data_IF_241997252181
#
_entry.id   IF_241997252181
#
_cell.length_a   1.000
_cell.length_b   1.000
_cell.length_c   1.000
_cell.angle_alpha   90.00
_cell.angle_beta   90.00
_cell.angle_gamma   90.00
#
_symmetry.space_group_name_H-M   'P 1'
#
loop_
_entity.id
_entity.type
_entity.pdbx_description
1 polymer ?
#
# COMPACT_ATOMS: atom_id res chain seq x y z
N UNK A 1 21.08 15.72 8.01
CA UNK A 1 19.20 15.38 8.02
C UNK A 1 19.36 13.97 6.87
N UNK A 2 18.95 13.27 7.40
CA UNK A 2 18.11 12.24 6.56
C UNK A 2 16.98 12.21 6.28
N UNK A 3 16.10 11.58 5.12
CA UNK A 3 14.75 11.71 5.05
C UNK A 3 14.40 9.79 4.86
N UNK A 4 13.27 9.52 5.39
CA UNK A 4 12.87 8.35 5.03
C UNK A 4 11.33 8.21 4.05
N UNK A 5 10.99 7.90 3.45
CA UNK A 5 10.21 8.25 2.87
C UNK A 5 8.91 7.39 2.00
N UNK A 6 8.01 7.03 2.61
CA UNK A 6 7.05 5.46 2.12
C UNK A 6 6.41 6.40 1.01
N UNK A 7 6.14 5.53 -0.12
CA UNK A 7 5.12 5.96 -0.86
C UNK A 7 3.88 5.75 -1.25
N UNK A 8 2.90 5.00 -1.03
CA UNK A 8 1.98 4.66 -2.11
C UNK A 8 1.38 5.17 -3.01
N UNK A 9 0.37 5.02 -3.83
CA UNK A 9 -0.27 5.11 -5.28
C UNK A 9 -0.64 6.57 -4.43
N UNK A 10 -1.20 6.89 -3.03
CA UNK A 10 -1.95 7.59 -2.67
C UNK A 10 -1.72 8.74 -1.96
N UNK A 11 -1.11 8.60 -1.25
CA UNK A 11 -0.09 9.10 -0.36
C UNK A 11 1.10 8.78 -0.11
N UNK A 12 1.70 10.34 0.56
CA UNK A 12 3.67 9.66 0.76
C UNK A 12 3.70 10.29 1.82
N UNK A 13 4.33 9.39 2.97
CA UNK A 13 4.92 9.69 4.14
C UNK A 13 6.17 10.10 4.52
N UNK A 14 6.67 11.51 4.94
CA UNK A 14 7.68 11.69 5.33
C UNK A 14 7.97 12.14 6.57
N UNK A 15 9.76 11.59 6.75
CA UNK A 15 10.00 11.21 8.38
C UNK A 15 11.11 12.01 8.17
N UNK A 16 11.93 13.35 8.57
CA UNK A 16 13.35 13.76 8.68
C UNK A 16 14.03 13.15 9.88
N UNK A 17 15.16 12.55 9.72
CA UNK A 17 16.13 12.32 11.18
C UNK A 17 17.35 13.46 11.04
N UNK A 18 17.48 13.47 12.50
CA UNK A 18 19.34 13.99 12.82
C UNK A 18 19.87 12.74 12.77
N UNK A 19 21.59 13.46 13.05
CA UNK A 19 22.27 12.11 12.90
C UNK A 19 21.63 11.38 14.16
N UNK A 20 21.74 11.19 14.97
CA UNK A 20 21.21 10.61 16.09
C UNK A 20 20.37 9.66 16.01
N UNK A 21 19.33 9.55 14.86
CA UNK A 21 17.77 8.60 14.64
C UNK A 21 16.73 10.05 15.40
N UNK A 22 17.00 11.12 16.01
CA UNK A 22 15.92 11.74 16.57
C UNK A 22 15.04 12.39 15.34
N UNK A 23 13.54 12.17 15.60
CA UNK A 23 12.81 13.39 14.48
C UNK A 23 13.06 14.28 14.40
N UNK A 24 13.26 15.07 13.42
CA UNK A 24 12.94 16.41 13.20
C UNK A 24 11.53 17.16 12.82
N UNK A 25 11.50 16.69 12.03
CA UNK A 25 9.36 16.79 11.27
C UNK A 25 9.07 15.41 10.98
N UNK A 26 7.76 15.20 10.78
CA UNK A 26 7.20 14.63 9.65
C UNK A 26 5.95 15.18 8.88
N UNK A 27 5.69 14.75 7.73
CA UNK A 27 4.64 15.67 6.62
C UNK A 27 4.15 14.97 5.87
N UNK A 28 3.71 15.37 5.13
CA UNK A 28 2.86 14.26 3.69
C UNK A 28 2.87 15.06 2.99
N UNK A 29 2.61 14.29 1.84
CA UNK A 29 2.37 14.37 0.43
C UNK A 29 1.31 13.48 -0.48
N UNK A 30 0.56 14.25 -2.01
CA UNK A 30 0.49 12.76 -2.50
C UNK A 30 1.28 11.95 -2.75
N UNK A 31 0.73 10.73 -3.21
CA UNK A 31 1.65 9.60 -3.68
C UNK A 31 2.57 9.86 -4.75
N UNK A 32 3.91 9.36 -4.77
CA UNK A 32 5.02 9.20 -5.94
C UNK A 32 4.79 8.66 -6.56
N UNK A 33 4.05 7.98 -7.38
CA UNK A 33 3.90 6.56 -7.61
C UNK A 33 4.77 6.86 -8.96
N UNK A 34 5.86 6.80 -9.84
CA UNK A 34 6.74 7.24 -10.85
C UNK A 34 5.94 5.99 -12.04
N UNK A 35 5.16 5.35 -12.27
CA UNK A 35 4.77 4.47 -13.16
C UNK A 35 3.16 4.97 -13.67
N UNK A 36 2.93 5.67 -12.52
CA UNK A 36 1.42 6.67 -12.72
C UNK A 36 1.30 8.12 -12.99
N UNK A 37 2.75 8.75 -12.84
CA UNK A 37 2.67 10.44 -12.76
C UNK A 37 3.82 10.81 -13.58
N UNK A 38 3.82 11.77 -14.24
CA UNK A 38 4.59 12.56 -15.02
C UNK A 38 5.73 13.55 -14.14
N UNK A 39 7.17 13.59 -14.61
CA UNK A 39 7.71 13.93 -13.66
C UNK A 39 7.71 15.56 -13.32
N UNK A 40 6.91 16.30 -14.19
CA UNK A 40 6.58 17.77 -13.90
C UNK A 40 5.15 17.67 -12.42
N UNK A 41 4.48 16.75 -12.10
CA UNK A 41 3.42 16.28 -11.38
C UNK A 41 4.03 15.82 -9.93
N UNK A 42 5.34 14.74 -10.07
CA UNK A 42 6.55 14.68 -9.17
C UNK A 42 6.98 15.52 -8.44
N UNK A 43 7.59 16.52 -9.17
CA UNK A 43 8.07 17.50 -9.10
C UNK A 43 7.32 18.27 -8.13
N UNK A 44 5.81 18.95 -8.69
CA UNK A 44 5.27 19.46 -8.01
C UNK A 44 4.72 19.42 -6.80
N UNK A 45 4.16 18.18 -6.45
CA UNK A 45 4.22 17.83 -4.86
C UNK A 45 5.11 17.64 -4.20
N UNK A 46 6.28 17.47 -4.40
CA UNK A 46 7.29 17.64 -3.25
C UNK A 46 7.69 19.29 -3.28
N UNK A 47 8.06 19.95 -4.40
CA UNK A 47 8.02 21.50 -4.11
C UNK A 47 7.06 22.45 -3.81
N UNK A 48 5.66 21.74 -3.74
CA UNK A 48 4.46 22.34 -3.23
C UNK A 48 4.69 21.97 -1.37
N UNK A 49 5.27 21.04 -1.03
CA UNK A 49 5.70 20.73 0.26
C UNK A 49 6.62 21.89 0.90
N UNK A 50 5.65 22.70 2.05
CA UNK A 50 6.83 24.01 2.78
C UNK A 50 8.22 23.63 3.85
N UNK A 51 7.50 22.26 4.42
CA UNK A 51 8.80 21.46 5.10
C UNK A 51 9.97 20.98 4.44
N UNK A 52 9.49 20.10 3.71
CA UNK A 52 10.72 19.57 2.66
C UNK A 52 11.24 20.28 1.76
N UNK A 53 10.73 21.70 1.28
CA UNK A 53 11.16 22.30 0.07
C UNK A 53 12.76 23.31 0.64
N UNK A 54 12.01 23.66 2.27
CA UNK A 54 12.74 24.95 2.56
C UNK A 54 13.96 23.87 3.40
N UNK A 55 14.14 22.45 3.24
CA UNK A 55 14.81 21.80 3.85
C UNK A 55 15.85 20.98 2.84
N UNK A 56 15.48 21.39 1.74
CA UNK A 56 16.29 20.28 1.01
C UNK A 56 17.67 20.54 0.29
N UNK A 57 18.43 21.62 1.05
CA UNK A 57 19.61 21.85 1.29
C UNK A 57 20.77 21.36 2.05
N UNK A 58 19.82 20.67 2.91
CA UNK A 58 20.21 20.22 4.36
C UNK A 58 20.44 18.46 4.39
N UNK A 59 19.72 17.99 3.25
CA UNK A 59 19.18 16.63 3.33
C UNK A 59 20.63 15.96 2.79
N UNK A 60 21.11 14.50 3.26
CA UNK A 60 22.38 14.07 2.97
C UNK A 60 22.33 12.90 2.64
N UNK A 61 21.30 12.13 2.84
CA UNK A 61 20.79 11.04 3.05
C UNK A 61 19.17 11.13 2.27
N UNK A 62 18.42 10.03 1.60
CA UNK A 62 17.20 10.05 1.50
C UNK A 62 17.09 8.74 0.78
N UNK A 63 16.11 8.00 2.05
CA UNK A 63 15.78 6.55 1.40
C UNK A 63 14.24 6.72 1.18
N UNK A 64 14.28 6.41 -0.17
CA UNK A 64 13.05 6.24 -0.63
C UNK A 64 12.36 4.90 -1.02
N UNK A 65 10.93 4.38 -0.25
CA UNK A 65 10.47 3.44 -0.55
C UNK A 65 8.90 3.82 -1.37
N UNK A 66 9.06 3.02 -2.56
CA UNK A 66 7.74 3.70 -3.36
C UNK A 66 6.99 2.46 -3.68
N UNK A 67 5.64 2.98 -4.13
CA UNK A 67 4.93 1.77 -5.20
C UNK A 67 5.59 2.43 -6.45
N UNK A 68 5.39 1.29 -7.25
CA UNK A 68 5.64 1.81 -8.72
C UNK A 68 7.40 1.57 -9.18
N UNK A 69 8.02 1.29 -8.26
CA UNK A 69 9.48 1.28 -8.06
C UNK A 69 10.52 -0.32 -8.00
N UNK A 70 9.79 -1.37 -8.77
CA UNK A 70 9.83 -2.48 -8.80
C UNK A 70 11.04 -2.82 -9.86
N UNK A 71 11.31 -1.62 -10.45
CA UNK A 71 11.63 -2.01 -11.82
C UNK A 71 13.00 -0.75 -12.15
N UNK A 72 14.20 -0.92 -12.63
CA UNK A 72 15.36 -0.04 -12.66
C UNK A 72 14.33 1.26 -13.33
N UNK A 73 13.90 0.78 -14.35
CA UNK A 73 13.05 2.52 -15.01
C UNK A 73 12.30 3.31 -14.42
N UNK A 74 11.89 2.87 -13.87
CA UNK A 74 10.65 3.80 -12.75
C UNK A 74 11.44 4.15 -11.35
N UNK A 75 12.72 3.26 -10.85
CA UNK A 75 13.76 3.75 -10.03
C UNK A 75 14.45 5.22 -10.11
N UNK A 76 15.13 4.96 -11.56
CA UNK A 76 15.86 5.92 -12.37
C UNK A 76 15.22 7.35 -12.67
N UNK A 77 13.53 6.89 -12.95
CA UNK A 77 13.09 8.19 -13.61
C UNK A 77 13.14 8.74 -12.49
N UNK A 78 12.38 8.50 -10.82
CA UNK A 78 11.79 8.92 -9.27
C UNK A 78 13.76 9.53 -8.86
N UNK A 79 14.75 8.73 -9.47
CA UNK A 79 15.70 9.47 -8.61
C UNK A 79 16.02 10.74 -9.73
N UNK A 80 15.56 10.74 -11.06
CA UNK A 80 15.85 12.08 -11.37
C UNK A 80 15.24 13.33 -10.93
N UNK A 81 13.93 12.83 -10.52
CA UNK A 81 13.49 13.64 -9.61
C UNK A 81 13.71 14.73 -8.23
N UNK A 82 13.84 13.22 -7.77
CA UNK A 82 14.99 13.54 -6.31
C UNK A 82 15.82 14.39 -6.57
N UNK A 83 16.84 14.45 -7.39
CA UNK A 83 18.68 14.85 -7.81
C UNK A 83 18.18 16.22 -8.37
N UNK A 84 17.07 16.48 -8.63
CA UNK A 84 17.24 18.17 -9.45
C UNK A 84 16.65 18.98 -8.21
N UNK A 85 15.85 18.26 -7.13
CA UNK A 85 15.26 18.76 -5.68
C UNK A 85 16.64 18.77 -4.90
N UNK A 86 17.36 17.67 -4.57
CA UNK A 86 18.26 17.43 -3.29
C UNK A 86 19.42 17.40 -4.01
N UNK A 87 20.05 17.85 -4.02
CA UNK A 87 20.91 18.69 -5.10
C UNK A 87 22.19 18.10 -4.72
N UNK A 88 22.55 17.51 -2.71
CA UNK A 88 23.88 17.20 -2.26
C UNK A 88 23.12 15.73 -1.42
N UNK A 89 22.56 15.27 -2.27
CA UNK A 89 22.20 14.23 -1.13
C UNK A 89 22.17 12.65 -2.22
N UNK A 90 22.78 11.32 -1.12
CA UNK A 90 22.66 10.22 -1.55
C UNK A 90 21.22 9.64 -2.10
N UNK A 91 20.79 8.99 -2.44
CA UNK A 91 19.81 7.90 -2.86
C UNK A 91 19.43 6.84 -2.57
N UNK A 92 18.56 6.12 -1.92
CA UNK A 92 18.42 4.86 -2.24
C UNK A 92 17.18 4.48 -2.30
N UNK A 93 16.65 3.88 -3.42
CA UNK A 93 15.34 4.05 -3.79
C UNK A 93 15.06 2.34 -4.09
N UNK A 94 14.05 1.92 -3.19
CA UNK A 94 13.22 1.09 -3.89
C UNK A 94 11.74 1.03 -3.67
N UNK A 95 11.32 -0.11 -3.96
CA UNK A 95 10.07 -0.48 -3.95
C UNK A 95 9.19 -0.66 -2.56
N UNK A 96 7.93 -0.30 -2.63
CA UNK A 96 7.71 -0.01 -0.91
C UNK A 96 7.54 -1.28 -0.22
N UNK A 97 7.47 -2.58 -0.58
CA UNK A 97 7.80 -3.53 -0.45
C UNK A 97 8.84 -3.83 0.67
N UNK A 98 9.86 -3.52 0.01
CA UNK A 98 11.15 -3.63 1.32
C UNK A 98 10.76 -2.73 2.44
N UNK A 99 9.94 -1.93 2.88
CA UNK A 99 9.68 -0.98 3.99
C UNK A 99 9.23 -1.88 4.81
N UNK A 100 8.07 -2.46 4.13
CA UNK A 100 7.41 -3.18 4.87
C UNK A 100 8.20 -4.34 5.62
N UNK A 101 9.23 -5.24 4.53
CA UNK A 101 10.19 -6.23 5.44
C UNK A 101 10.70 -5.26 6.08
N UNK A 102 11.64 -4.38 5.75
CA UNK A 102 12.65 -3.66 7.10
C UNK A 102 11.66 -2.98 8.34
N UNK A 103 10.85 -3.12 8.59
CA UNK A 103 10.10 -2.68 9.67
C UNK A 103 9.35 -3.96 10.77
N UNK A 104 9.30 -5.31 9.88
CA UNK A 104 8.84 -6.46 10.34
C UNK A 104 9.78 -7.62 11.02
N UNK A 105 11.17 -7.17 9.60
CA UNK A 105 12.29 -8.85 9.83
C UNK A 105 13.31 -7.84 10.66
N UNK A 106 14.08 -8.85 11.10
CA UNK A 106 15.68 -8.23 11.33
C UNK A 106 16.79 -8.56 10.11
N UNK A 107 17.55 -7.61 10.29
CA UNK A 107 18.91 -7.75 8.92
C UNK A 107 18.91 -9.37 8.96
N UNK A 108 19.17 -9.70 7.96
CA UNK A 108 19.47 -11.26 7.67
C UNK A 108 18.81 -12.06 7.73
N UNK A 109 17.37 -11.71 8.67
CA UNK A 109 16.71 -13.22 8.89
C UNK A 109 15.74 -13.34 7.62
N UNK A 110 16.06 -14.51 6.93
CA UNK A 110 14.60 -15.04 5.97
C UNK A 110 13.42 -15.09 6.60
N UNK A 111 12.66 -14.46 5.63
CA UNK A 111 10.78 -14.37 6.41
C UNK A 111 10.25 -13.96 4.80
N UNK A 112 8.48 -14.80 4.76
CA UNK A 112 7.83 -14.13 4.19
C UNK A 112 7.11 -12.70 5.20
N UNK A 113 6.95 -12.24 4.26
CA UNK A 113 5.98 -10.56 4.84
C UNK A 113 4.99 -10.22 3.70
N UNK A 114 4.16 -10.15 4.65
CA UNK A 114 2.36 -10.29 3.57
C UNK A 114 2.17 -8.68 4.32
N UNK A 115 1.66 -8.03 3.48
CA UNK A 115 1.01 -6.83 3.09
C UNK A 115 -0.80 -7.15 3.08
N UNK A 116 -1.61 -6.46 3.61
CA UNK A 116 -2.61 -6.74 3.65
C UNK A 116 -2.94 -5.40 4.15
N UNK A 117 -3.63 -4.52 2.79
CA UNK A 117 -4.60 -2.86 2.82
C UNK A 117 -5.32 -2.57 2.22
N UNK A 118 -5.08 -1.31 1.60
CA UNK A 118 -6.20 -0.98 0.34
C UNK A 118 -5.85 -2.53 -0.47
N UNK A 119 -4.66 -3.20 -0.78
CA UNK A 119 -4.67 -4.14 -1.66
C UNK A 119 -4.12 -5.63 -0.74
N UNK A 120 -3.26 -6.05 -1.77
CA UNK A 120 -2.46 -7.08 -1.03
C UNK A 120 -1.23 -7.92 -1.81
N UNK A 121 -0.31 -7.99 -0.63
CA UNK A 121 0.56 -8.66 -1.65
C UNK A 121 1.48 -9.53 -0.68
N UNK A 122 2.32 -10.58 -1.03
CA UNK A 122 3.39 -11.30 0.33
C UNK A 122 5.06 -11.48 -0.78
N UNK A 123 5.43 -11.56 -0.07
CA UNK A 123 7.11 -11.31 -0.50
C UNK A 123 7.79 -12.19 -0.12
N UNK A 124 8.83 -12.92 -0.31
CA UNK A 124 9.85 -13.65 0.61
C UNK A 124 10.91 -12.66 1.05
N UNK A 125 11.74 -12.52 1.95
CA UNK A 125 12.70 -11.83 2.17
C UNK A 125 13.72 -12.79 2.32
N UNK A 126 14.88 -12.86 1.55
CA UNK A 126 16.09 -13.97 1.55
C UNK A 126 17.31 -14.10 2.61
N UNK A 127 17.11 -12.60 3.45
CA UNK A 127 17.91 -12.11 4.37
C UNK A 127 18.27 -10.66 3.73
N UNK A 128 18.43 -10.81 1.91
CA UNK A 128 19.39 -9.62 1.68
C UNK A 128 18.17 -8.92 0.39
N UNK A 129 17.54 -9.57 -0.26
CA UNK A 129 16.51 -9.31 -1.02
C UNK A 129 15.20 -9.52 -0.71
N UNK A 130 14.43 -8.80 -1.50
CA UNK A 130 12.68 -9.07 -1.78
C UNK A 130 12.51 -9.80 -2.70
N UNK A 131 12.01 -10.92 -2.39
CA UNK A 131 11.47 -12.00 -3.68
C UNK A 131 9.80 -11.68 -3.64
N UNK A 132 9.25 -11.53 -4.95
CA UNK A 132 7.43 -12.40 -5.19
C UNK A 132 7.90 -13.18 -6.05
N UNK A 133 7.02 -14.13 -5.71
CA UNK A 133 6.87 -15.22 -6.74
C UNK A 133 5.69 -15.25 -7.45
N UNK A 134 4.26 -14.68 -6.65
CA UNK A 134 3.55 -14.26 -7.44
C UNK A 134 3.24 -12.56 -7.90
N UNK A 135 3.62 -12.55 -9.55
CA UNK A 135 3.38 -10.93 -9.97
C UNK A 135 1.82 -10.22 -9.54
N UNK A 136 2.29 -9.02 -8.63
CA UNK A 136 0.81 -8.45 -8.43
C UNK A 136 0.11 -7.62 -9.50
N UNK A 137 -1.17 -8.37 -10.17
CA UNK A 137 -1.87 -7.97 -11.15
C UNK A 137 -3.01 -7.19 -10.72
N UNK A 138 -3.04 -6.58 -9.14
CA UNK A 138 -3.64 -5.77 -8.58
C UNK A 138 -5.57 -6.20 -8.82
N UNK A 139 -5.99 -5.29 -8.03
CA UNK A 139 -7.40 -5.41 -7.30
C UNK A 139 -8.47 -6.15 -8.47
N UNK A 140 -8.34 -6.06 -9.26
CA UNK A 140 -9.00 -6.61 -10.29
C UNK A 140 -9.11 -8.02 -10.64
N UNK A 141 -7.87 -8.12 -10.62
CA UNK A 141 -7.50 -9.97 -10.51
C UNK A 141 -7.23 -10.90 -8.92
N UNK A 142 -6.79 -9.64 -8.39
CA UNK A 142 -5.84 -10.23 -7.31
C UNK A 142 -6.46 -9.45 -5.76
N UNK A 143 -5.52 -9.21 -5.11
CA UNK A 143 -6.02 -9.04 -3.72
C UNK A 143 -6.51 -9.65 -3.10
N UNK A 144 -6.59 -10.64 -2.33
CA UNK A 144 -7.36 -11.68 -1.77
C UNK A 144 -6.81 -11.09 -0.23
N UNK A 145 -8.04 -11.43 0.40
CA UNK A 145 -7.82 -10.40 2.06
C UNK A 145 -7.78 -9.11 2.06
N UNK A 146 -7.47 -8.38 0.89
CA UNK A 146 -7.69 -7.15 1.01
C UNK A 146 -8.62 -6.15 1.49
N UNK A 147 -8.54 -5.07 1.74
CA UNK A 147 -10.24 -4.13 1.51
C UNK A 147 -11.32 -3.60 0.55
N UNK A 148 -9.99 -3.96 -0.61
CA UNK A 148 -10.90 -3.43 -2.06
C UNK A 148 -11.63 -5.25 -1.91
N UNK A 149 -10.72 -6.36 -1.67
CA UNK A 149 -11.08 -8.31 -1.82
C UNK A 149 -12.68 -7.95 -0.81
N UNK A 150 -12.73 -7.43 0.05
CA UNK A 150 -13.85 -7.12 1.27
C UNK A 150 -15.09 -6.34 0.82
N UNK A 151 -14.56 -5.40 0.32
CA UNK A 151 -15.59 -3.85 -0.37
C UNK A 151 -16.53 -4.73 -1.73
N UNK A 152 -15.30 -4.95 -2.63
CA UNK A 152 -15.81 -6.30 -3.71
C UNK A 152 -16.87 -7.05 -3.21
N UNK A 153 -16.64 -7.38 -2.30
CA UNK A 153 -17.90 -8.83 -1.96
C UNK A 153 -18.62 -8.02 -0.69
N UNK A 154 -18.82 -6.78 -0.26
CA UNK A 154 -20.06 -6.76 0.52
C UNK A 154 -21.13 -6.13 -0.83
N UNK A 155 -20.19 -5.27 -1.12
CA UNK A 155 -21.06 -4.51 -2.78
C UNK A 155 -22.33 -5.60 -3.36
N UNK A 156 -21.60 -6.48 -3.53
CA UNK A 156 -22.21 -8.06 -4.48
C UNK A 156 -22.99 -8.36 -3.45
N UNK A 157 -22.45 -8.91 -2.49
CA UNK A 157 -23.69 -9.33 -1.38
C UNK A 157 -25.09 -8.44 -0.90
N UNK A 158 -24.62 -6.86 -0.79
CA UNK A 158 -26.02 -6.44 -0.33
C UNK A 158 -26.76 -6.44 -1.77
N UNK A 159 -26.22 -6.12 -2.93
CA UNK A 159 -26.61 -6.14 -4.70
C UNK A 159 -27.80 -7.17 -4.91
N UNK A 160 -26.58 -8.94 -4.58
CA UNK A 160 -27.62 -9.69 -4.78
C UNK A 160 -28.75 -10.55 -3.73
N UNK A 161 -28.67 -9.37 -2.67
CA UNK A 161 -29.78 -10.01 -1.28
C UNK A 161 -28.86 -11.38 -0.46
N UNK A 162 -27.32 -11.36 -0.42
CA UNK A 162 -27.28 -12.16 0.07
C UNK A 162 -26.54 -11.62 1.61
N UNK A 163 -26.31 -10.92 1.66
CA UNK A 163 -26.22 -10.17 3.52
C UNK A 163 -27.57 -10.37 4.50
N UNK A 164 -27.64 -10.85 5.25
CA UNK A 164 -28.70 -10.83 6.21
C UNK A 164 -29.52 -9.02 6.29
N UNK A 165 -30.47 -9.54 6.80
CA UNK A 165 -31.24 -8.12 6.44
C UNK A 165 -31.31 -7.58 7.55
N UNK A 166 -30.53 -7.34 8.72
CA UNK A 166 -29.94 -5.97 9.65
C UNK A 166 -28.90 -5.67 9.54
N UNK A 167 -28.13 -6.61 8.74
CA UNK A 167 -26.93 -5.90 8.49
C UNK A 167 -26.62 -4.85 6.96
N UNK A 168 -27.87 -5.55 6.08
CA UNK A 168 -27.99 -4.85 4.94
C UNK A 168 -28.43 -3.72 4.94
N UNK A 169 -29.57 -3.67 6.07
CA UNK A 169 -30.16 -2.27 6.38
C UNK A 169 -29.06 -1.11 6.96
N UNK A 170 -28.32 -1.74 7.89
CA UNK A 170 -27.09 -1.17 8.69
C UNK A 170 -25.90 -0.80 7.86
N UNK A 171 -25.42 -1.21 6.87
CA UNK A 171 -24.86 -1.25 5.83
C UNK A 171 -25.11 -0.32 4.59
N UNK A 172 -26.55 -0.22 4.17
CA UNK A 172 -27.52 1.05 3.35
C UNK A 172 -27.23 2.40 4.49
N UNK A 173 -27.38 2.24 5.44
CA UNK A 173 -27.38 3.78 6.09
C UNK A 173 -26.14 4.49 6.58
N UNK A 174 -24.74 3.67 6.35
CA UNK A 174 -23.72 4.00 6.75
C UNK A 174 -22.67 4.29 4.98
N UNK A 175 -23.34 3.98 3.87
CA UNK A 175 -22.61 4.36 2.47
C UNK A 175 -23.69 4.61 1.51
N UNK A 176 -23.67 5.29 0.76
CA UNK A 176 -23.96 5.60 -0.23
C UNK A 176 -23.96 4.76 -1.67
N UNK A 177 -25.11 3.59 -1.65
CA UNK A 177 -25.06 2.62 -2.19
C UNK A 177 -26.04 2.93 -3.67
N UNK A 178 -26.43 3.99 -3.99
CA UNK A 178 -26.90 4.37 -5.27
C UNK A 178 -26.43 3.71 -6.46
N UNK A 179 -27.04 3.20 -7.53
CA UNK A 179 -25.99 2.45 -8.44
C UNK A 179 -25.34 3.38 -9.49
N UNK A 180 -25.73 4.66 -9.33
CA UNK A 180 -25.05 5.63 -10.20
C UNK A 180 -23.38 6.73 -9.30
N UNK A 181 -23.91 6.41 -8.08
CA UNK A 181 -22.56 6.92 -7.14
C UNK A 181 -21.82 5.80 -7.16
N UNK A 182 -22.11 4.55 -6.95
CA UNK A 182 -21.24 3.22 -7.18
C UNK A 182 -19.99 3.31 -8.72
N UNK A 183 -21.47 3.50 -9.80
CA UNK A 183 -20.71 2.98 -10.79
C UNK A 183 -19.71 4.32 -10.87
N UNK A 184 -20.09 5.85 -10.91
CA UNK A 184 -18.80 7.06 -11.03
C UNK A 184 -17.96 6.40 -9.97
N UNK A 185 -18.08 6.17 -9.21
CA UNK A 185 -16.72 5.70 -8.29
C UNK A 185 -15.84 5.07 -9.01
N UNK A 186 -16.29 3.89 -9.67
CA UNK A 186 -15.50 2.71 -10.15
C UNK A 186 -15.22 2.74 -11.68
N UNK A 187 -15.80 3.55 -12.02
CA UNK A 187 -15.83 3.82 -13.77
C UNK A 187 -14.78 4.81 -14.36
N UNK A 188 -15.64 6.32 -13.41
CA UNK A 188 -14.77 7.68 -13.92
C UNK A 188 -14.30 8.39 -13.01
N UNK A 189 -14.15 8.13 -11.75
CA UNK A 189 -13.12 8.63 -11.12
C UNK A 189 -11.73 7.85 -10.45
N UNK A 190 -11.05 8.81 -10.47
CA UNK A 190 -9.70 7.97 -9.99
C UNK A 190 -9.97 7.54 -8.77
N UNK A 191 -8.59 6.65 -8.19
CA UNK A 191 -8.88 5.38 -7.29
C UNK A 191 -9.71 4.38 -6.33
N UNK A 192 -10.60 4.03 -7.40
CA UNK A 192 -11.16 2.75 -7.92
C UNK A 192 -11.15 1.86 -6.40
N UNK A 193 -10.18 1.35 -6.60
CA UNK A 193 -9.05 0.01 -5.29
C UNK A 193 -9.54 1.21 -4.20
N UNK A 194 -9.13 2.16 -3.64
CA UNK A 194 -9.81 3.04 -2.18
C UNK A 194 -10.78 2.90 -2.18
N UNK A 195 -11.46 3.07 -2.99
CA UNK A 195 -13.21 3.73 -2.73
C UNK A 195 -13.78 1.76 -2.26
N UNK A 196 -13.62 1.27 -3.25
CA UNK A 196 -14.16 -0.31 -2.53
C UNK A 196 -13.05 -0.76 -1.06
N UNK A 197 -12.11 -0.15 -1.37
CA UNK A 197 -11.62 -0.57 0.21
C UNK A 197 -12.12 -0.40 1.40
N UNK A 198 -12.45 1.40 1.26
CA UNK A 198 -13.47 1.71 2.33
C UNK A 198 -14.71 1.51 2.78
N UNK A 199 -15.51 0.58 2.37
CA UNK A 199 -16.34 -0.52 2.54
C UNK A 199 -16.04 -1.35 3.45
N UNK A 200 -14.66 -2.09 3.71
CA UNK A 200 -14.31 -3.14 4.72
C UNK A 200 -14.29 -3.01 5.65
N UNK A 201 -14.41 -1.46 5.96
CA UNK A 201 -14.53 -0.77 7.66
C UNK A 201 -15.74 -1.75 7.93
N UNK A 202 -16.81 -1.37 7.21
CA UNK A 202 -17.83 -2.17 7.79
C UNK A 202 -17.74 -3.58 8.11
N UNK A 203 -17.31 -3.97 7.93
CA UNK A 203 -16.54 -5.67 8.26
C UNK A 203 -15.87 -5.84 9.21
N UNK A 204 -15.37 -4.74 9.05
CA UNK A 204 -14.00 -4.96 10.44
C UNK A 204 -14.43 -4.33 11.51
N UNK A 205 -15.23 -3.15 11.50
CA UNK A 205 -16.01 -3.03 13.01
C UNK A 205 -17.33 -3.59 13.29
N UNK A 206 -18.01 -4.79 12.55
CA UNK A 206 -18.56 -5.73 12.55
C UNK A 206 -18.27 -7.41 12.71
N UNK A 207 -16.60 -7.62 13.22
CA UNK A 207 -15.66 -8.60 12.82
C UNK A 207 -16.20 -9.65 13.77
N UNK A 208 -17.12 -9.25 14.85
CA UNK A 208 -17.22 -10.26 16.11
C UNK A 208 -18.76 -10.93 14.91
N UNK A 209 -19.79 -10.59 14.22
CA UNK A 209 -20.41 -11.37 13.79
C UNK A 209 -20.40 -12.86 12.88
N UNK A 210 -20.79 -13.84 13.12
CA UNK A 210 -20.59 -14.82 12.43
C UNK A 210 -20.88 -14.74 10.85
N UNK A 211 -21.27 -14.25 10.58
CA UNK A 211 -21.65 -13.89 8.81
C UNK A 211 -19.80 -13.01 8.01
N UNK A 212 -19.67 -12.22 9.07
CA UNK A 212 -17.82 -11.43 8.51
C UNK A 212 -16.84 -11.98 8.93
N UNK A 213 -17.20 -13.14 9.88
CA UNK A 213 -15.79 -14.00 10.24
C UNK A 213 -16.05 -15.16 9.19
N UNK A 214 -17.08 -15.64 8.92
CA UNK A 214 -16.95 -16.70 7.85
C UNK A 214 -15.87 -15.69 6.73
N UNK A 215 -16.55 -14.51 6.36
CA UNK A 215 -15.62 -13.92 5.18
C UNK A 215 -14.18 -13.80 5.18
N UNK A 216 -13.92 -13.28 6.41
CA UNK A 216 -12.66 -13.02 6.35
C UNK A 216 -11.93 -14.35 6.48
N UNK A 217 -12.22 -15.27 7.36
CA UNK A 217 -10.98 -16.20 7.01
C UNK A 217 -11.57 -16.97 5.73
N UNK A 218 -12.91 -17.05 4.77
CA UNK A 218 -12.17 -17.58 3.07
C UNK A 218 -11.54 -16.74 2.35
N UNK A 219 -11.43 -15.25 2.74
CA UNK A 219 -10.63 -14.02 2.04
C UNK A 219 -9.17 -14.53 2.86
N UNK A 220 -9.10 -14.53 3.76
CA UNK A 220 -7.59 -15.13 4.46
C UNK A 220 -7.42 -16.75 3.40
N UNK A 221 -7.85 -17.49 3.62
CA UNK A 221 -7.39 -18.85 3.52
C UNK A 221 -7.05 -18.92 2.18
N UNK A 222 -7.64 -18.05 1.35
CA UNK A 222 -7.36 -17.98 -0.21
C UNK A 222 -6.22 -16.90 -0.23
N UNK A 223 -6.40 -16.31 0.57
CA UNK A 223 -4.82 -15.35 0.40
C UNK A 223 -3.06 -16.24 0.80
N UNK A 224 -3.60 -17.27 1.93
CA UNK A 224 -2.70 -18.33 1.89
C UNK A 224 -2.44 -19.08 0.96
N UNK A 225 -3.18 -19.61 0.31
CA UNK A 225 -3.37 -20.73 -0.73
C UNK A 225 -2.44 -20.18 -1.74
N UNK A 226 -3.06 -18.51 -2.19
CA UNK A 226 -2.36 -18.90 -3.50
C UNK A 226 -1.19 -17.12 -3.73
N UNK A 227 -0.84 -17.07 -2.22
CA UNK A 227 0.72 -16.08 -2.11
C UNK A 227 1.26 -16.81 -1.00
N UNK A 228 0.60 -16.88 0.11
CA UNK A 228 1.82 -18.23 1.31
C UNK A 228 2.41 -19.28 0.84
N UNK A 229 1.69 -20.05 0.15
CA UNK A 229 1.87 -21.82 -0.20
C UNK A 229 2.83 -21.89 -1.25
N UNK A 230 2.72 -20.69 -2.24
CA UNK A 230 3.26 -20.83 -3.35
C UNK A 230 5.33 -20.88 -2.74
N UNK A 231 5.60 -20.54 -1.71
CA UNK A 231 7.33 -20.39 -1.55
C UNK A 231 6.96 -21.62 -0.93
N UNK A 232 8.31 -22.80 -1.28
CA UNK A 232 8.52 -23.75 -0.80
C UNK A 232 8.92 -23.92 0.58
N UNK A 233 9.43 -22.84 0.98
CA UNK A 233 10.08 -22.68 2.37
C UNK A 233 9.43 -22.01 3.20
N UNK A 234 7.99 -22.08 3.48
CA UNK A 234 6.88 -20.88 3.97
C UNK A 234 7.06 -21.85 5.71
N UNK A 235 7.15 -23.25 5.44
CA UNK A 235 7.41 -23.68 7.20
C UNK A 235 8.41 -23.94 7.74
N UNK A 236 9.70 -23.25 7.18
CA UNK A 236 10.71 -23.14 7.42
C UNK A 236 11.38 -21.45 8.16
N UNK A 237 10.24 -20.50 7.75
CA UNK A 237 11.43 -18.93 7.74
C UNK A 237 9.72 -18.76 8.55
N UNK A 238 9.91 -17.42 9.39
CA UNK A 238 8.55 -16.58 10.09
C UNK A 238 7.92 -15.92 9.17
N UNK A 239 6.67 -15.73 9.52
CA UNK A 239 5.65 -15.42 8.42
C UNK A 239 5.00 -13.98 9.07
N UNK A 240 5.31 -12.76 8.99
CA UNK A 240 4.84 -11.79 9.65
C UNK A 240 3.18 -10.82 8.60
#
# INVERSE_FOLDING_TARGET
>A
MILIVDSGSTKTDWIALDKNGDELFSTQTLGLNPQMLSNEILNERIKNNFDIYKNRNNVEKLFFYGAGCGVESTQNRILKVFKSIFTKSDFDIKEDTYAAVYSAVDEGIPSIVNIIGTGSNCSYYDGKNVIQKVDSLGYVLMDYASGNYYGKYLIRAYYFNKMPENLRDQFAKNYDLTPNTIKNKLYREENPNTYLASFARFLIENKSNEYFKEIIFKGLERFIDYQILQYDDFSKVDIH
#
